data_IF_237478104890
#
_entry.id   IF_237478104890
#
_cell.length_a   1.000
_cell.length_b   1.000
_cell.length_c   1.000
_cell.angle_alpha   90.00
_cell.angle_beta   90.00
_cell.angle_gamma   90.00
#
_symmetry.space_group_name_H-M   'P 1'
#
loop_
_entity.id
_entity.type
_entity.pdbx_description
1 polymer ?
#
# COMPACT_ATOMS: atom_id res chain seq x y z
N UNK A 1 14.20 -9.16 13.78
CA UNK A 1 14.12 -10.05 13.17
C UNK A 1 15.31 -9.76 11.50
N UNK A 2 16.28 -9.99 12.63
CA UNK A 2 17.17 -11.51 12.16
C UNK A 2 17.28 -12.06 10.96
N UNK A 3 18.88 -12.33 10.40
CA UNK A 3 19.16 -13.25 9.28
C UNK A 3 19.67 -12.86 7.95
N UNK A 4 20.45 -12.07 7.89
CA UNK A 4 21.94 -12.96 7.31
C UNK A 4 22.02 -13.56 5.82
N UNK A 5 23.05 -12.34 5.12
CA UNK A 5 23.39 -13.06 3.87
C UNK A 5 24.34 -14.25 4.05
N UNK A 6 24.30 -15.79 3.97
CA UNK A 6 25.22 -16.12 3.79
C UNK A 6 25.42 -16.83 3.00
N UNK A 7 26.65 -16.62 1.99
CA UNK A 7 27.54 -18.36 1.39
C UNK A 7 26.99 -18.92 0.38
N UNK A 8 27.68 -19.54 -0.47
CA UNK A 8 28.33 -20.93 -1.07
C UNK A 8 29.35 -21.20 -1.93
N UNK A 9 30.46 -21.09 -1.90
CA UNK A 9 31.45 -21.71 -2.26
C UNK A 9 31.33 -22.44 -3.48
N UNK A 10 31.98 -22.71 -4.56
CA UNK A 10 32.23 -24.18 -5.03
C UNK A 10 33.81 -24.73 -5.55
N UNK A 11 34.51 -25.27 -5.22
CA UNK A 11 35.51 -25.45 -5.12
C UNK A 11 36.11 -27.13 -6.27
N UNK A 12 36.92 -26.86 -6.71
CA UNK A 12 37.32 -28.14 -7.17
C UNK A 12 36.87 -28.61 -8.61
N UNK A 13 37.61 -29.75 -9.64
CA UNK A 13 38.43 -30.39 -9.26
C UNK A 13 39.45 -30.63 -10.73
N UNK A 14 40.98 -30.38 -10.29
CA UNK A 14 41.56 -31.09 -11.34
C UNK A 14 41.54 -32.76 -11.91
N UNK A 15 42.33 -33.39 -13.07
CA UNK A 15 43.18 -34.35 -12.59
C UNK A 15 42.92 -35.13 -14.55
N UNK A 16 44.11 -35.43 -15.00
CA UNK A 16 44.79 -36.34 -16.03
C UNK A 16 44.01 -36.46 -17.47
N UNK A 17 44.81 -36.09 -18.08
CA UNK A 17 46.27 -36.76 -18.14
C UNK A 17 46.48 -37.97 -19.27
N UNK A 18 46.31 -37.86 -20.48
CA UNK A 18 47.15 -38.74 -21.33
C UNK A 18 48.21 -39.17 -22.49
N UNK A 19 49.16 -39.66 -22.41
CA UNK A 19 50.01 -40.16 -22.71
C UNK A 19 50.31 -40.01 -24.43
N UNK A 20 50.98 -39.57 -25.08
CA UNK A 20 51.04 -39.71 -26.64
C UNK A 20 52.32 -41.13 -26.58
N UNK A 21 51.44 -42.16 -26.79
CA UNK A 21 52.92 -43.30 -27.33
C UNK A 21 53.22 -43.33 -28.56
N UNK A 22 54.55 -43.13 -28.64
CA UNK A 22 55.45 -43.39 -29.64
C UNK A 22 55.18 -44.83 -30.20
N UNK A 23 55.13 -45.34 -31.36
CA UNK A 23 55.24 -46.46 -31.85
C UNK A 23 56.15 -46.32 -33.04
N UNK A 24 57.50 -46.72 -32.87
CA UNK A 24 58.84 -46.47 -33.65
C UNK A 24 58.94 -47.90 -34.23
N UNK A 25 58.45 -48.00 -35.51
CA UNK A 25 57.99 -49.59 -36.11
C UNK A 25 59.84 -50.25 -37.11
N UNK A 26 60.87 -50.06 -36.53
CA UNK A 26 61.79 -50.83 -37.47
C UNK A 26 61.46 -51.39 -38.42
N UNK A 27 61.73 -51.04 -39.48
CA UNK A 27 62.15 -52.22 -40.62
C UNK A 27 63.26 -53.06 -41.03
N UNK A 28 63.17 -54.18 -40.90
CA UNK A 28 64.96 -55.51 -41.17
C UNK A 28 65.26 -55.20 -42.60
N UNK A 29 66.43 -54.82 -42.59
CA UNK A 29 67.20 -55.03 -43.88
C UNK A 29 66.92 -56.47 -44.84
N UNK A 30 66.37 -56.48 -46.33
CA UNK A 30 66.61 -57.34 -46.31
C UNK A 30 67.88 -57.83 -47.47
N UNK A 31 68.43 -58.88 -47.56
CA UNK A 31 69.84 -58.75 -48.06
C UNK A 31 69.50 -59.00 -49.86
N UNK A 32 70.65 -58.50 -50.42
CA UNK A 32 71.19 -57.94 -51.70
C UNK A 32 71.30 -59.26 -52.25
N UNK A 33 70.37 -60.08 -53.25
CA UNK A 33 70.94 -61.08 -54.02
C UNK A 33 71.36 -60.83 -55.16
N UNK A 34 72.61 -60.76 -55.03
CA UNK A 34 73.31 -60.79 -56.27
C UNK A 34 72.70 -61.90 -57.67
N UNK A 35 72.28 -61.25 -58.52
CA UNK A 35 72.07 -62.46 -59.89
C UNK A 35 73.35 -62.50 -60.39
N UNK A 36 73.93 -63.38 -60.83
CA UNK A 36 74.93 -63.98 -61.60
C UNK A 36 74.29 -64.37 -62.67
N UNK A 37 75.65 -63.59 -63.88
CA UNK A 37 75.88 -63.93 -65.36
C UNK A 37 74.92 -64.97 -65.89
N UNK A 38 74.77 -65.25 -66.72
CA UNK A 38 74.44 -66.10 -68.37
C UNK A 38 73.58 -65.07 -69.58
N UNK A 39 73.60 -65.57 -70.26
CA UNK A 39 74.08 -66.34 -71.20
C UNK A 39 73.83 -65.69 -72.86
N UNK A 40 75.60 -65.47 -73.52
CA UNK A 40 75.12 -64.93 -75.16
C UNK A 40 74.19 -66.59 -75.81
N UNK A 41 73.07 -66.12 -76.34
CA UNK A 41 72.32 -66.98 -76.94
C UNK A 41 72.73 -66.20 -78.76
N UNK A 42 72.59 -67.02 -79.57
CA UNK A 42 73.09 -66.97 -80.69
C UNK A 42 71.80 -66.35 -81.83
N UNK A 43 72.54 -65.13 -82.32
CA UNK A 43 71.14 -64.79 -83.51
C UNK A 43 71.59 -65.98 -84.75
N UNK A 44 69.76 -66.64 -84.39
CA UNK A 44 69.72 -67.39 -85.71
C UNK A 44 68.93 -66.59 -86.44
N UNK A 45 69.73 -66.85 -87.79
CA UNK A 45 68.48 -66.09 -89.03
C UNK A 45 67.46 -66.85 -89.47
N UNK A 46 66.24 -66.28 -89.22
CA UNK A 46 65.29 -66.77 -89.77
C UNK A 46 65.30 -67.76 -90.86
N UNK A 47 65.20 -69.40 -90.69
CA UNK A 47 64.96 -70.12 -92.29
C UNK A 47 63.87 -69.74 -92.16
N UNK A 48 63.15 -69.85 -93.27
CA UNK A 48 61.46 -69.84 -93.35
C UNK A 48 60.53 -71.60 -93.35
N UNK A 49 60.27 -71.49 -92.19
CA UNK A 49 59.75 -72.28 -91.29
C UNK A 49 58.04 -72.31 -92.30
N UNK A 50 58.27 -72.78 -93.17
CA UNK A 50 56.30 -73.47 -93.24
C UNK A 50 55.78 -74.29 -93.00
N UNK A 51 55.43 -73.54 -91.79
CA UNK A 51 54.08 -74.06 -90.56
C UNK A 51 53.24 -74.95 -91.68
N UNK A 52 53.05 -76.38 -91.95
CA UNK A 52 52.33 -76.91 -92.49
C UNK A 52 50.58 -76.76 -91.61
N UNK A 53 49.52 -76.60 -93.15
CA UNK A 53 48.47 -76.46 -92.78
C UNK A 53 47.79 -76.85 -91.48
N UNK A 54 47.91 -78.25 -90.78
CA UNK A 54 47.68 -79.08 -89.84
C UNK A 54 48.17 -78.72 -88.55
N UNK A 55 49.32 -78.45 -88.78
CA UNK A 55 49.91 -77.47 -87.72
C UNK A 55 50.00 -76.29 -87.00
N UNK A 56 48.83 -75.59 -87.78
CA UNK A 56 48.32 -74.05 -87.72
C UNK A 56 47.34 -74.47 -86.69
N UNK A 57 46.68 -75.47 -87.17
CA UNK A 57 45.01 -75.67 -87.10
C UNK A 57 45.46 -76.01 -85.22
N UNK A 58 46.23 -77.31 -84.59
CA UNK A 58 46.77 -77.43 -83.79
C UNK A 58 47.27 -76.63 -82.76
N UNK A 59 48.15 -75.31 -83.24
CA UNK A 59 48.59 -74.51 -82.65
C UNK A 59 47.53 -73.43 -82.35
N UNK A 60 46.60 -72.74 -82.75
CA UNK A 60 45.74 -72.42 -82.98
C UNK A 60 44.64 -72.99 -81.73
N UNK A 61 44.60 -74.05 -81.46
CA UNK A 61 43.37 -75.18 -80.74
C UNK A 61 44.30 -74.71 -79.30
N UNK A 62 45.64 -75.31 -79.39
CA UNK A 62 46.36 -74.88 -78.05
C UNK A 62 46.54 -73.56 -77.68
N UNK A 63 46.92 -72.66 -78.37
CA UNK A 63 47.18 -71.20 -78.24
C UNK A 63 45.52 -70.45 -77.76
N UNK A 64 44.55 -70.87 -78.07
CA UNK A 64 43.05 -70.29 -78.00
C UNK A 64 42.94 -70.68 -76.18
N UNK A 65 43.25 -72.28 -76.33
CA UNK A 65 42.81 -72.27 -74.64
C UNK A 65 43.47 -71.74 -73.75
N UNK A 66 45.28 -71.58 -74.18
CA UNK A 66 46.18 -71.33 -72.80
C UNK A 66 45.67 -69.51 -72.90
N UNK A 67 45.49 -68.94 -73.70
CA UNK A 67 44.78 -67.56 -74.01
C UNK A 67 43.26 -67.56 -73.14
N UNK A 68 42.66 -68.40 -72.84
CA UNK A 68 41.45 -68.34 -72.07
C UNK A 68 41.58 -68.97 -70.56
N UNK A 69 42.52 -69.38 -70.63
CA UNK A 69 42.90 -69.82 -69.46
C UNK A 69 43.79 -68.45 -68.74
N UNK A 70 45.02 -68.27 -69.41
CA UNK A 70 45.61 -66.79 -68.93
C UNK A 70 44.26 -65.61 -68.53
N UNK A 71 43.66 -65.45 -70.27
CA UNK A 71 42.52 -64.04 -69.91
C UNK A 71 41.84 -64.29 -68.65
N UNK A 72 41.56 -65.91 -67.84
CA UNK A 72 40.61 -65.76 -66.64
C UNK A 72 41.37 -65.88 -65.53
N UNK A 73 42.37 -65.86 -65.49
CA UNK A 73 43.44 -65.56 -64.04
C UNK A 73 43.98 -64.04 -64.07
N UNK A 74 43.82 -63.58 -65.23
CA UNK A 74 43.93 -61.95 -65.46
C UNK A 74 42.74 -61.14 -65.35
N UNK A 75 41.92 -61.52 -65.95
CA UNK A 75 40.49 -61.13 -65.31
C UNK A 75 39.92 -61.46 -63.77
N UNK A 76 40.66 -62.38 -63.14
CA UNK A 76 40.41 -62.66 -61.31
C UNK A 76 41.30 -61.60 -60.61
N UNK A 77 42.60 -61.55 -61.42
CA UNK A 77 43.66 -60.63 -60.66
C UNK A 77 42.76 -59.02 -61.00
N UNK A 78 42.16 -58.78 -62.19
CA UNK A 78 41.71 -57.44 -62.62
C UNK A 78 40.30 -57.16 -62.12
N UNK A 79 39.40 -58.45 -61.45
CA UNK A 79 37.71 -58.16 -61.03
C UNK A 79 37.97 -57.72 -59.62
N UNK A 80 39.38 -57.51 -59.07
CA UNK A 80 39.88 -57.13 -57.52
C UNK A 80 40.12 -55.57 -57.74
N UNK A 81 40.50 -55.32 -58.79
CA UNK A 81 40.41 -53.56 -58.47
C UNK A 81 39.31 -52.26 -58.88
N UNK A 82 38.49 -52.77 -59.32
CA UNK A 82 37.65 -52.34 -59.68
C UNK A 82 35.53 -52.16 -59.07
N UNK A 83 36.02 -52.58 -58.16
CA UNK A 83 34.72 -52.67 -56.99
C UNK A 83 34.99 -51.63 -55.89
N UNK A 84 34.86 -50.56 -56.35
CA UNK A 84 34.52 -49.33 -54.85
C UNK A 84 34.32 -47.94 -55.69
N UNK A 85 33.42 -47.98 -56.58
CA UNK A 85 32.86 -46.17 -56.30
C UNK A 85 31.11 -46.85 -55.89
N UNK A 86 31.06 -46.75 -54.98
CA UNK A 86 29.65 -46.30 -54.11
C UNK A 86 29.21 -45.22 -54.96
N UNK A 87 28.17 -45.08 -55.95
CA UNK A 87 27.53 -44.06 -56.40
C UNK A 87 26.82 -43.39 -55.33
N UNK A 88 27.67 -42.04 -54.81
CA UNK A 88 26.71 -41.05 -53.90
C UNK A 88 25.98 -40.54 -55.04
N UNK A 89 24.66 -41.19 -53.99
CA UNK A 89 23.23 -40.55 -54.64
C UNK A 89 22.98 -39.43 -54.04
N UNK A 90 23.04 -38.43 -54.52
CA UNK A 90 22.79 -36.72 -54.73
C UNK A 90 20.79 -36.77 -55.08
N UNK A 91 20.28 -37.33 -54.07
CA UNK A 91 18.43 -36.89 -54.71
C UNK A 91 18.76 -35.19 -55.26
N UNK A 92 18.76 -35.32 -56.17
CA UNK A 92 18.28 -33.54 -56.94
C UNK A 92 18.11 -33.82 -58.39
N UNK A 93 16.38 -33.44 -58.53
CA UNK A 93 16.28 -33.31 -59.52
C UNK A 93 16.09 -34.09 -60.83
N UNK A 94 14.76 -34.97 -61.10
CA UNK A 94 14.40 -35.09 -62.78
C UNK A 94 13.73 -34.18 -63.22
N UNK A 95 14.25 -33.96 -64.70
CA UNK A 95 13.31 -33.69 -66.06
C UNK A 95 13.93 -33.78 -67.19
N UNK A 96 15.30 -33.35 -67.01
CA UNK A 96 15.77 -32.61 -68.48
C UNK A 96 16.92 -34.11 -69.33
N UNK A 97 17.15 -34.87 -68.49
CA UNK A 97 17.84 -35.15 -69.05
C UNK A 97 18.06 -36.59 -70.42
N UNK A 98 16.61 -36.81 -70.38
CA UNK A 98 16.34 -37.75 -71.52
C UNK A 98 16.19 -37.66 -72.66
N UNK A 99 16.64 -36.26 -73.60
CA UNK A 99 17.07 -35.92 -74.71
C UNK A 99 18.17 -36.59 -75.29
N UNK A 100 19.41 -36.43 -74.13
CA UNK A 100 20.91 -36.54 -74.47
C UNK A 100 21.52 -38.10 -74.29
N UNK A 101 20.15 -38.89 -73.40
CA UNK A 101 20.20 -40.08 -73.77
C UNK A 101 20.26 -40.96 -74.95
N UNK A 102 19.04 -40.70 -75.50
CA UNK A 102 19.09 -41.07 -76.92
C UNK A 102 20.07 -40.68 -77.73
N UNK A 103 20.75 -39.71 -78.37
CA UNK A 103 21.60 -39.05 -78.68
C UNK A 103 22.71 -39.40 -78.39
N UNK A 104 23.08 -40.41 -77.09
CA UNK A 104 24.12 -40.93 -76.79
C UNK A 104 24.02 -42.35 -77.48
N UNK A 105 22.85 -42.91 -76.99
CA UNK A 105 22.85 -44.02 -78.14
C UNK A 105 22.81 -44.57 -79.48
N UNK A 106 22.67 -43.29 -80.16
CA UNK A 106 22.19 -43.00 -81.18
C UNK A 106 23.92 -43.29 -81.88
N UNK A 107 24.52 -42.18 -81.46
CA UNK A 107 25.61 -42.42 -81.81
C UNK A 107 26.59 -43.43 -81.62
N UNK A 108 26.48 -44.56 -80.59
CA UNK A 108 27.08 -45.80 -79.99
C UNK A 108 26.64 -46.71 -80.65
N UNK A 109 25.48 -46.85 -81.66
CA UNK A 109 24.99 -47.71 -82.72
C UNK A 109 25.92 -47.30 -83.66
N UNK A 110 26.04 -45.71 -84.72
CA UNK A 110 26.69 -45.44 -85.73
C UNK A 110 27.77 -46.23 -85.45
N UNK A 111 28.61 -45.58 -84.56
CA UNK A 111 29.96 -45.82 -84.32
C UNK A 111 30.61 -47.51 -84.19
N UNK A 112 29.54 -48.11 -83.65
CA UNK A 112 29.81 -49.68 -83.39
C UNK A 112 29.70 -50.49 -84.95
N UNK A 113 28.72 -49.76 -85.80
CA UNK A 113 28.48 -50.20 -87.29
C UNK A 113 29.60 -50.11 -88.66
N UNK A 114 30.03 -48.37 -87.98
CA UNK A 114 30.80 -48.12 -88.43
C UNK A 114 32.48 -48.86 -88.60
N UNK A 115 32.93 -49.09 -87.23
CA UNK A 115 33.77 -50.63 -86.84
C UNK A 115 33.96 -51.05 -87.22
N UNK A 116 32.26 -52.18 -87.34
CA UNK A 116 32.13 -53.47 -88.21
C UNK A 116 32.09 -53.53 -89.73
N UNK A 117 31.53 -52.15 -90.25
CA UNK A 117 32.04 -52.07 -92.00
C UNK A 117 33.45 -52.09 -91.90
N UNK A 118 34.18 -51.18 -90.86
CA UNK A 118 36.36 -51.33 -91.29
C UNK A 118 36.57 -52.57 -91.06
N UNK A 119 36.16 -53.12 -89.67
CA UNK A 119 36.83 -54.49 -89.50
C UNK A 119 36.50 -56.04 -90.70
N UNK A 120 34.97 -55.47 -91.39
CA UNK A 120 34.67 -56.54 -92.83
C UNK A 120 35.95 -56.00 -93.74
N UNK A 121 36.45 -55.11 -94.20
CA UNK A 121 37.03 -54.45 -95.09
C UNK A 121 38.55 -54.92 -94.80
N UNK A 122 38.57 -54.97 -93.65
CA UNK A 122 40.46 -55.57 -93.26
C UNK A 122 40.43 -56.90 -93.66
N UNK A 123 39.50 -57.82 -92.67
CA UNK A 123 39.46 -59.11 -92.94
C UNK A 123 39.86 -59.70 -94.13
N UNK A 124 39.10 -59.23 -95.46
CA UNK A 124 39.40 -60.21 -96.44
C UNK A 124 40.11 -59.64 -97.83
N UNK A 125 40.57 -58.36 -97.62
CA UNK A 125 41.79 -57.82 -98.31
C UNK A 125 42.86 -57.25 -98.37
N UNK A 126 43.57 -57.62 -98.76
CA UNK A 126 45.38 -57.17 -98.79
C UNK A 126 45.21 -55.74 -99.46
N UNK A 127 45.99 -54.89 -98.99
CA UNK A 127 46.39 -53.37 -99.74
C UNK A 127 47.47 -53.63 -100.46
N UNK A 128 47.51 -54.04 -101.73
CA UNK A 128 49.21 -53.83 -102.54
C UNK A 128 49.50 -52.60 -101.93
N UNK A 129 51.20 -52.62 -102.07
CA UNK A 129 51.88 -50.98 -102.74
C UNK A 129 51.55 -50.11 -103.95
N UNK A 130 50.50 -51.04 -104.57
CA UNK A 130 49.67 -50.11 -105.48
C UNK A 130 48.42 -49.22 -105.39
N UNK A 131 47.96 -49.41 -103.71
CA UNK A 131 47.03 -48.78 -103.61
C UNK A 131 45.65 -49.79 -103.57
N UNK A 132 45.90 -50.78 -104.86
CA UNK A 132 44.76 -51.40 -105.38
C UNK A 132 44.32 -52.89 -104.02
N UNK A 133 42.98 -53.42 -103.72
CA UNK A 133 42.80 -54.22 -102.87
C UNK A 133 42.69 -55.63 -103.56
N UNK A 134 43.28 -56.83 -103.51
CA UNK A 134 42.85 -58.13 -103.86
C UNK A 134 42.43 -58.85 -102.59
N UNK A 135 41.31 -59.69 -103.31
CA UNK A 135 40.44 -60.29 -102.39
C UNK A 135 41.56 -61.78 -101.82
N UNK A 136 41.75 -61.54 -100.67
CA UNK A 136 42.82 -62.79 -100.03
C UNK A 136 42.40 -64.28 -100.58
N UNK A 137 43.05 -65.02 -100.79
CA UNK A 137 42.86 -66.32 -100.88
C UNK A 137 42.40 -66.84 -99.44
N UNK A 138 41.61 -68.38 -99.70
CA UNK A 138 41.13 -68.91 -98.22
C UNK A 138 42.19 -69.06 -97.76
N UNK A 139 43.40 -69.71 -98.17
CA UNK A 139 44.56 -69.86 -97.58
C UNK A 139 45.40 -68.96 -96.75
N UNK A 140 45.54 -67.74 -97.46
CA UNK A 140 45.91 -66.68 -97.47
C UNK A 140 44.72 -66.02 -95.93
N UNK A 141 43.94 -66.00 -96.24
CA UNK A 141 42.62 -65.82 -94.99
C UNK A 141 42.75 -66.02 -93.68
N UNK A 142 43.10 -67.40 -93.52
CA UNK A 142 43.03 -68.35 -92.53
C UNK A 142 44.49 -68.09 -91.91
N UNK A 143 45.79 -67.84 -93.00
CA UNK A 143 46.94 -67.76 -92.21
C UNK A 143 46.98 -66.02 -91.59
N UNK A 144 46.19 -65.27 -91.97
CA UNK A 144 46.32 -64.13 -91.53
C UNK A 144 45.56 -63.53 -90.18
N UNK A 145 44.85 -64.60 -90.27
CA UNK A 145 43.66 -64.74 -89.04
C UNK A 145 44.43 -65.29 -87.67
N UNK A 146 45.40 -66.25 -88.36
CA UNK A 146 46.21 -66.86 -87.21
C UNK A 146 47.47 -66.22 -86.95
N UNK A 147 48.05 -65.36 -87.55
CA UNK A 147 49.08 -64.87 -87.03
C UNK A 147 48.40 -63.38 -86.09
N UNK A 148 47.43 -62.81 -86.59
CA UNK A 148 46.60 -61.75 -85.65
C UNK A 148 46.35 -62.53 -84.51
N UNK A 149 45.80 -63.48 -84.39
CA UNK A 149 45.65 -64.58 -83.38
C UNK A 149 46.73 -64.85 -82.38
N UNK A 150 48.16 -65.20 -82.83
CA UNK A 150 49.45 -65.41 -82.19
C UNK A 150 49.86 -64.06 -81.87
N UNK A 151 49.91 -62.86 -82.77
CA UNK A 151 50.28 -61.41 -82.18
C UNK A 151 49.56 -61.46 -80.90
N UNK A 152 48.37 -61.49 -80.87
CA UNK A 152 47.53 -61.48 -79.48
C UNK A 152 48.01 -62.07 -78.36
N UNK A 153 48.45 -63.44 -78.78
CA UNK A 153 49.00 -64.31 -77.31
C UNK A 153 50.25 -63.49 -77.67
N UNK A 154 51.44 -63.54 -78.38
CA UNK A 154 52.18 -62.56 -77.75
C UNK A 154 52.40 -61.64 -77.27
N UNK A 155 51.34 -60.59 -77.45
CA UNK A 155 50.81 -59.69 -76.36
C UNK A 155 50.51 -59.69 -75.27
N UNK A 156 49.67 -60.87 -74.45
CA UNK A 156 49.74 -61.25 -73.79
C UNK A 156 50.34 -61.52 -73.00
N UNK A 157 51.42 -62.57 -73.15
CA UNK A 157 52.57 -63.24 -72.87
C UNK A 157 53.38 -62.42 -72.35
N UNK A 158 53.59 -61.15 -73.38
CA UNK A 158 54.98 -60.17 -72.95
C UNK A 158 54.30 -58.86 -72.11
N UNK A 159 52.78 -58.93 -71.79
CA UNK A 159 52.38 -58.45 -71.24
C UNK A 159 52.75 -58.83 -69.42
N UNK A 160 52.29 -60.53 -69.52
CA UNK A 160 52.85 -61.50 -68.60
C UNK A 160 54.19 -61.17 -68.03
N UNK A 161 54.71 -61.72 -68.80
CA UNK A 161 56.21 -61.40 -69.12
C UNK A 161 57.21 -60.60 -68.24
N UNK A 162 56.56 -59.51 -68.39
CA UNK A 162 56.95 -58.06 -68.44
C UNK A 162 56.50 -57.81 -66.53
N UNK A 163 54.93 -58.27 -66.40
CA UNK A 163 54.67 -58.19 -65.05
C UNK A 163 55.64 -59.39 -64.40
N UNK A 164 56.07 -60.38 -64.33
CA UNK A 164 56.72 -60.94 -63.69
C UNK A 164 58.30 -60.33 -63.47
N UNK A 165 58.86 -59.86 -64.67
CA UNK A 165 60.10 -59.72 -64.66
C UNK A 165 60.15 -58.13 -63.94
N UNK A 166 59.15 -57.25 -63.89
CA UNK A 166 59.10 -55.95 -63.19
C UNK A 166 58.66 -56.32 -61.50
N UNK A 167 57.98 -56.52 -61.37
CA UNK A 167 57.11 -56.76 -60.39
C UNK A 167 57.63 -58.36 -59.34
N UNK A 168 57.30 -59.66 -60.08
CA UNK A 168 57.62 -60.80 -59.39
C UNK A 168 56.15 -60.76 -59.20
N UNK A 169 55.85 -62.56 -59.48
CA UNK A 169 54.00 -62.99 -59.38
C UNK A 169 53.73 -62.88 -57.69
N UNK A 170 55.15 -63.47 -56.92
CA UNK A 170 54.65 -63.14 -55.31
C UNK A 170 54.47 -62.21 -55.16
N UNK A 171 54.81 -60.79 -54.95
CA UNK A 171 54.98 -59.10 -55.32
C UNK A 171 53.84 -58.76 -54.88
N UNK A 172 53.28 -58.85 -56.65
CA UNK A 172 51.94 -58.80 -56.48
C UNK A 172 51.02 -59.14 -55.52
N UNK A 173 50.93 -60.66 -55.67
CA UNK A 173 49.68 -61.58 -55.01
C UNK A 173 49.77 -60.95 -53.77
N UNK A 174 51.14 -60.79 -52.36
CA UNK A 174 51.12 -60.14 -51.83
C UNK A 174 50.73 -58.53 -51.43
N UNK A 175 50.75 -58.17 -52.28
CA UNK A 175 49.77 -56.32 -52.38
C UNK A 175 48.51 -56.82 -52.40
N UNK A 176 48.36 -57.89 -53.36
CA UNK A 176 47.29 -57.83 -53.46
C UNK A 176 46.19 -58.61 -51.97
N UNK A 177 46.89 -59.25 -51.02
CA UNK A 177 46.40 -60.39 -50.02
C UNK A 177 46.14 -58.64 -48.68
N UNK A 178 47.49 -57.77 -49.12
CA UNK A 178 47.55 -56.46 -48.04
C UNK A 178 46.62 -55.21 -48.72
N UNK A 179 46.01 -55.56 -49.58
CA UNK A 179 44.96 -54.74 -50.24
C UNK A 179 43.80 -55.21 -49.29
N UNK A 180 43.68 -56.90 -49.84
CA UNK A 180 42.60 -57.38 -49.21
C UNK A 180 42.45 -57.06 -47.48
N UNK A 181 43.49 -57.38 -47.22
CA UNK A 181 43.48 -57.34 -45.58
C UNK A 181 43.14 -55.91 -45.17
N UNK A 182 43.56 -54.54 -45.83
CA UNK A 182 43.09 -53.37 -45.41
C UNK A 182 42.13 -52.84 -45.45
N UNK A 183 41.10 -53.68 -46.72
CA UNK A 183 39.73 -53.78 -47.01
C UNK A 183 38.80 -54.40 -45.61
N UNK A 184 39.02 -55.21 -45.47
CA UNK A 184 38.83 -55.83 -43.93
C UNK A 184 38.49 -55.10 -42.69
N UNK A 185 40.01 -54.64 -42.50
CA UNK A 185 40.29 -53.68 -41.36
C UNK A 185 39.66 -52.52 -41.38
N UNK A 186 39.24 -51.47 -42.32
CA UNK A 186 38.38 -50.66 -42.69
C UNK A 186 37.17 -50.72 -42.12
N UNK A 187 36.33 -52.87 -43.08
CA UNK A 187 35.15 -52.47 -42.09
C UNK A 187 34.92 -52.65 -41.03
N UNK A 188 35.73 -53.28 -40.09
CA UNK A 188 36.45 -54.01 -38.95
C UNK A 188 36.15 -52.28 -38.17
N UNK A 189 36.75 -51.52 -38.82
CA UNK A 189 36.97 -50.08 -38.20
C UNK A 189 35.52 -49.46 -38.44
N UNK A 190 34.55 -49.51 -39.58
CA UNK A 190 33.77 -48.91 -39.85
C UNK A 190 32.36 -49.78 -38.78
N UNK A 191 32.49 -50.98 -38.69
CA UNK A 191 31.60 -51.90 -37.50
C UNK A 191 31.87 -50.98 -36.24
N UNK A 192 33.40 -51.32 -35.86
CA UNK A 192 33.22 -50.81 -34.39
C UNK A 192 32.31 -49.27 -34.01
N UNK A 193 33.14 -48.31 -34.73
CA UNK A 193 32.55 -47.12 -34.55
C UNK A 193 31.24 -47.05 -35.19
N UNK A 194 30.35 -47.70 -35.50
CA UNK A 194 28.44 -47.90 -36.21
C UNK A 194 28.84 -48.51 -34.66
N UNK A 195 29.04 -49.32 -33.53
CA UNK A 195 28.35 -50.07 -32.43
C UNK A 195 28.72 -48.78 -31.89
N UNK A 196 29.96 -47.98 -31.21
CA UNK A 196 29.93 -47.29 -30.53
C UNK A 196 29.29 -46.03 -30.33
N UNK A 197 29.11 -45.94 -31.96
CA UNK A 197 27.94 -44.45 -32.49
C UNK A 197 26.19 -45.17 -31.83
N UNK A 198 25.68 -46.12 -32.26
CA UNK A 198 24.89 -46.72 -31.30
C UNK A 198 24.98 -47.15 -29.72
N UNK A 199 25.85 -47.69 -29.59
CA UNK A 199 26.11 -47.05 -28.08
C UNK A 199 25.95 -45.59 -27.21
N UNK A 200 26.31 -44.92 -28.00
CA UNK A 200 26.18 -43.40 -27.64
C UNK A 200 24.37 -42.65 -28.11
N UNK A 201 23.87 -43.38 -29.09
CA UNK A 201 22.60 -42.83 -29.29
C UNK A 201 21.72 -43.42 -28.20
N UNK A 202 21.83 -44.89 -27.42
CA UNK A 202 20.90 -45.07 -26.50
C UNK A 202 21.33 -44.32 -25.35
N UNK A 203 22.48 -43.77 -24.88
CA UNK A 203 22.95 -43.39 -23.69
C UNK A 203 22.11 -42.19 -23.87
N UNK A 204 22.09 -41.11 -25.01
CA UNK A 204 21.61 -39.77 -25.00
C UNK A 204 19.77 -40.01 -24.85
N UNK A 205 19.38 -41.45 -25.67
CA UNK A 205 18.39 -41.59 -25.61
C UNK A 205 17.56 -41.45 -23.88
N UNK A 206 18.59 -42.79 -23.07
CA UNK A 206 17.91 -42.84 -21.48
C UNK A 206 18.03 -41.31 -21.12
N UNK A 207 19.40 -40.43 -21.36
CA UNK A 207 19.39 -39.33 -20.24
C UNK A 207 18.37 -38.29 -21.24
N UNK A 208 18.00 -38.24 -22.70
CA UNK A 208 16.17 -37.85 -22.73
C UNK A 208 15.23 -38.03 -22.32
N UNK A 209 14.86 -39.65 -21.97
CA UNK A 209 13.63 -39.92 -21.20
C UNK A 209 14.02 -39.60 -19.45
N UNK A 210 15.44 -39.65 -18.80
CA UNK A 210 14.93 -39.02 -17.75
C UNK A 210 14.68 -37.63 -17.03
N UNK A 211 15.30 -36.78 -18.44
CA UNK A 211 15.06 -35.53 -18.65
C UNK A 211 13.28 -35.32 -18.47
N UNK A 212 13.24 -35.90 -19.57
CA UNK A 212 11.28 -35.95 -19.37
C UNK A 212 10.47 -36.02 -18.61
N UNK A 213 11.12 -36.87 -17.71
CA UNK A 213 10.29 -37.69 -16.58
C UNK A 213 10.37 -36.40 -15.56
N UNK A 214 11.97 -35.90 -15.26
CA UNK A 214 11.87 -34.77 -14.62
C UNK A 214 11.09 -33.29 -14.79
N UNK A 215 10.91 -33.12 -16.39
CA UNK A 215 10.09 -31.82 -16.68
C UNK A 215 9.01 -32.54 -16.40
N UNK A 216 8.22 -33.43 -16.45
CA UNK A 216 6.75 -33.76 -15.94
C UNK A 216 6.44 -34.03 -14.18
N UNK A 217 7.67 -33.78 -13.69
CA UNK A 217 7.75 -33.71 -11.87
C UNK A 217 7.67 -32.48 -11.72
N UNK A 218 8.69 -31.43 -12.41
CA UNK A 218 8.59 -30.24 -12.35
C UNK A 218 7.09 -29.40 -12.66
N UNK A 219 6.90 -29.71 -13.65
CA UNK A 219 5.50 -29.42 -14.39
C UNK A 219 3.89 -29.53 -13.18
N UNK A 220 4.08 -30.98 -12.61
CA UNK A 220 3.44 -31.43 -11.99
C UNK A 220 3.06 -30.43 -10.24
N UNK A 221 4.65 -30.46 -10.11
CA UNK A 221 4.89 -29.14 -8.89
C UNK A 221 4.53 -27.50 -9.13
N UNK A 222 4.78 -27.15 -9.96
CA UNK A 222 4.46 -25.93 -10.47
C UNK A 222 2.86 -25.57 -10.53
N UNK A 223 2.25 -26.87 -11.32
CA UNK A 223 0.68 -26.89 -11.81
C UNK A 223 0.29 -26.56 -10.02
N UNK A 224 0.77 -27.87 -9.11
CA UNK A 224 -0.04 -27.62 -7.69
C UNK A 224 0.28 -26.35 -7.09
N UNK A 225 1.63 -25.83 -6.79
CA UNK A 225 1.87 -24.73 -6.45
C UNK A 225 0.77 -23.71 -6.75
N UNK A 226 0.97 -23.46 -7.83
CA UNK A 226 -0.22 -22.68 -8.41
C UNK A 226 -1.41 -22.68 -8.57
N UNK A 227 -2.18 -23.99 -7.91
CA UNK A 227 -3.37 -24.32 -7.11
C UNK A 227 -3.55 -23.80 -5.80
N UNK A 228 -2.15 -23.84 -4.56
CA UNK A 228 -2.24 -23.49 -3.68
C UNK A 228 -2.04 -21.82 -3.73
N UNK A 229 -1.53 -20.91 -3.88
CA UNK A 229 -0.88 -19.68 -4.41
C UNK A 229 -3.00 -19.01 -5.09
N UNK A 230 -3.31 -19.71 -6.30
CA UNK A 230 -4.72 -19.45 -6.37
C UNK A 230 -5.87 -19.43 -4.96
N UNK A 231 -5.73 -20.78 -4.65
CA UNK A 231 -6.21 -20.79 -3.25
C UNK A 231 -6.72 -19.64 -2.12
N UNK A 232 -5.26 -19.69 -1.67
CA UNK A 232 -3.96 -18.58 -1.12
C UNK A 232 -5.28 -17.10 -0.88
N UNK A 233 -4.96 -16.97 -2.56
CA UNK A 233 -5.36 -15.68 -3.24
C UNK A 233 -7.14 -15.62 -2.86
N UNK A 234 -7.99 -16.59 -3.16
CA UNK A 234 -9.08 -16.46 -3.23
C UNK A 234 -9.57 -16.14 -1.57
N UNK A 235 -9.00 -17.35 -0.40
CA UNK A 235 -9.09 -17.04 0.43
C UNK A 235 -9.07 -15.54 1.12
N UNK A 236 -7.65 -15.23 0.87
CA UNK A 236 -7.11 -13.66 0.91
C UNK A 236 -8.34 -12.65 1.19
N UNK A 237 -8.88 -12.99 -0.31
CA UNK A 237 -9.58 -11.69 -0.85
C UNK A 237 -11.30 -12.01 -0.22
N UNK A 238 -11.23 -12.95 0.05
CA UNK A 238 -12.79 -13.42 0.87
C UNK A 238 -12.96 -12.83 2.09
N UNK A 239 -11.64 -13.04 3.40
CA UNK A 239 -11.49 -12.56 4.25
C UNK A 239 -11.40 -10.60 4.62
N UNK A 240 -10.34 -10.73 3.19
CA UNK A 240 -10.62 -8.98 3.21
C UNK A 240 -11.64 -8.64 2.82
N UNK A 241 -13.23 -8.84 2.02
CA UNK A 241 -13.90 -8.57 1.78
C UNK A 241 -15.12 -8.72 2.93
N UNK A 242 -15.32 -9.63 3.57
CA UNK A 242 -15.48 -9.88 5.03
C UNK A 242 -15.24 -8.78 5.80
N UNK A 243 -14.22 -8.85 6.05
CA UNK A 243 -13.61 -7.67 6.79
C UNK A 243 -14.11 -6.20 6.74
N UNK A 244 -14.15 -5.73 5.20
CA UNK A 244 -14.25 -4.36 5.35
C UNK A 244 -16.07 -4.44 5.34
N UNK A 245 -16.89 -5.65 5.26
CA UNK A 245 -18.11 -5.49 5.23
C UNK A 245 -18.74 -5.39 6.53
N UNK A 246 -17.08 -6.35 7.70
CA UNK A 246 -17.85 -6.00 8.51
C UNK A 246 -17.49 -4.50 9.83
N UNK A 247 -16.27 -4.16 9.03
CA UNK A 247 -16.17 -2.67 9.88
C UNK A 247 -17.21 -1.73 9.57
N UNK A 248 -17.24 -1.84 8.10
CA UNK A 248 -18.82 -1.07 7.57
C UNK A 248 -20.30 -1.12 8.64
N UNK A 249 -20.25 -2.01 8.45
CA UNK A 249 -21.75 -2.38 9.38
C UNK A 249 -21.45 -1.99 10.76
N UNK A 250 -20.08 -2.07 11.51
CA UNK A 250 -19.50 -1.99 12.65
C UNK A 250 -19.77 -0.44 13.07
N UNK A 251 -19.28 0.47 11.83
CA UNK A 251 -19.27 2.06 11.70
C UNK A 251 -20.68 2.51 11.51
N UNK A 252 -21.55 1.71 11.06
CA UNK A 252 -23.31 2.25 10.43
C UNK A 252 -23.79 1.91 11.56
N UNK A 253 -23.42 0.93 12.94
CA UNK A 253 -24.27 0.87 13.99
C UNK A 253 -23.84 1.86 14.79
N UNK A 254 -22.40 1.91 14.80
CA UNK A 254 -21.93 3.35 15.99
C UNK A 254 -22.54 4.89 15.12
N UNK A 255 -22.58 5.36 13.74
CA UNK A 255 -23.05 6.25 13.96
C UNK A 255 -24.72 6.43 13.86
N UNK A 256 -25.28 5.44 13.82
CA UNK A 256 -27.13 5.19 14.03
C UNK A 256 -26.65 5.51 15.42
N UNK A 257 -26.22 4.87 16.15
CA UNK A 257 -26.16 5.27 18.03
C UNK A 257 -25.76 6.33 18.23
N UNK A 258 -24.95 6.82 17.51
CA UNK A 258 -24.88 8.54 18.29
C UNK A 258 -25.72 9.67 17.55
N UNK A 259 -26.41 9.00 16.08
CA UNK A 259 -27.45 9.55 15.75
C UNK A 259 -28.64 9.99 16.43
N UNK A 260 -29.07 8.35 17.26
CA UNK A 260 -30.43 8.74 18.50
C UNK A 260 -29.74 9.38 19.09
N UNK A 261 -28.67 9.28 19.93
CA UNK A 261 -28.33 10.09 20.91
C UNK A 261 -28.24 11.29 21.00
N UNK A 262 -27.80 11.88 19.94
CA UNK A 262 -27.73 13.24 19.36
C UNK A 262 -29.03 13.94 19.43
N UNK A 263 -30.52 13.15 18.87
CA UNK A 263 -31.62 13.21 18.84
C UNK A 263 -32.04 13.36 20.16
N UNK A 264 -32.30 12.41 21.68
CA UNK A 264 -32.18 12.10 22.17
C UNK A 264 -31.74 13.60 22.86
N UNK A 265 -30.77 13.93 22.54
CA UNK A 265 -30.38 15.04 23.46
C UNK A 265 -31.11 16.54 22.78
N UNK A 266 -31.09 16.25 21.98
CA UNK A 266 -31.86 17.60 21.08
C UNK A 266 -33.23 18.14 21.40
N UNK A 267 -33.81 16.61 21.64
CA UNK A 267 -34.99 16.72 22.45
C UNK A 267 -35.22 17.23 23.77
N UNK A 268 -34.45 16.66 24.49
CA UNK A 268 -35.04 17.29 26.22
C UNK A 268 -33.93 18.17 26.01
N UNK A 269 -33.62 19.60 25.40
CA UNK A 269 -32.98 20.50 25.28
C UNK A 269 -34.27 21.24 24.99
N UNK A 270 -34.91 21.35 23.59
CA UNK A 270 -36.16 21.58 22.93
C UNK A 270 -37.37 21.59 24.87
N UNK A 271 -37.85 20.59 24.69
CA UNK A 271 -38.13 20.58 25.74
C UNK A 271 -38.10 21.43 27.30
N UNK A 272 -36.68 21.79 27.49
CA UNK A 272 -36.20 22.61 28.37
C UNK A 272 -36.93 23.78 27.99
N UNK A 273 -36.20 24.34 26.57
CA UNK A 273 -36.75 25.98 26.06
C UNK A 273 -38.22 25.73 26.03
N UNK A 274 -39.26 24.62 25.89
CA UNK A 274 -40.28 24.82 26.15
C UNK A 274 -40.95 25.30 27.43
N UNK A 275 -40.16 24.36 28.41
CA UNK A 275 -40.27 24.72 29.45
C UNK A 275 -39.82 25.74 30.62
N UNK A 276 -38.93 26.42 29.88
CA UNK A 276 -38.64 27.89 30.26
C UNK A 276 -39.30 28.89 29.55
N UNK A 277 -39.94 28.83 28.30
CA UNK A 277 -41.08 29.53 27.97
C UNK A 277 -42.34 29.79 28.62
N UNK A 278 -42.94 28.70 29.56
CA UNK A 278 -43.89 28.70 29.93
C UNK A 278 -43.56 28.93 30.93
N UNK A 279 -42.76 28.74 32.13
CA UNK A 279 -42.29 29.78 32.86
C UNK A 279 -41.93 31.30 32.89
N UNK A 280 -41.59 31.97 32.16
CA UNK A 280 -41.19 33.35 31.09
C UNK A 280 -42.65 33.51 31.40
N UNK A 281 -43.74 33.12 30.41
CA UNK A 281 -44.80 33.43 30.19
C UNK A 281 -45.70 33.24 31.72
N UNK A 282 -45.25 32.66 32.65
CA UNK A 282 -46.33 32.59 34.02
C UNK A 282 -45.92 33.62 34.70
N UNK A 283 -44.52 34.26 34.85
CA UNK A 283 -43.83 35.18 35.41
C UNK A 283 -44.67 36.37 34.40
N UNK A 284 -44.63 36.63 33.58
CA UNK A 284 -44.84 37.98 32.72
C UNK A 284 -45.95 38.11 32.91
N UNK A 285 -47.38 36.87 32.97
CA UNK A 285 -48.73 37.24 33.95
C UNK A 285 -48.40 37.74 34.94
N UNK A 286 -47.75 37.00 35.78
CA UNK A 286 -47.69 37.56 37.31
C UNK A 286 -47.48 39.03 37.67
N UNK A 287 -46.32 39.34 36.89
CA UNK A 287 -45.97 40.97 36.50
C UNK A 287 -46.95 41.76 36.39
N UNK A 288 -47.45 41.23 35.46
CA UNK A 288 -48.70 41.83 34.86
C UNK A 288 -49.80 42.11 35.85
N UNK A 289 -49.93 40.95 36.50
CA UNK A 289 -51.19 41.41 37.87
C UNK A 289 -50.87 41.87 38.99
N UNK A 290 -49.34 41.96 39.29
CA UNK A 290 -49.03 42.60 40.13
C UNK A 290 -48.85 44.05 40.36
N UNK A 291 -48.47 44.15 39.08
CA UNK A 291 -48.45 45.72 38.84
C UNK A 291 -49.89 46.75 38.36
N UNK A 292 -50.63 45.66 37.97
CA UNK A 292 -52.08 45.94 37.90
C UNK A 292 -52.37 46.30 39.12
N UNK A 293 -52.47 45.63 40.36
CA UNK A 293 -52.84 45.54 42.17
C UNK A 293 -52.29 46.79 42.61
N UNK A 294 -50.76 46.99 42.55
CA UNK A 294 -49.80 48.27 42.69
C UNK A 294 -51.05 49.38 42.24
N UNK A 295 -50.87 49.73 40.73
CA UNK A 295 -51.09 50.68 40.21
C UNK A 295 -52.73 51.41 40.98
N UNK A 296 -53.51 50.12 40.87
CA UNK A 296 -55.25 50.32 41.82
C UNK A 296 -55.18 50.76 42.80
N UNK A 297 -54.10 50.11 43.97
CA UNK A 297 -53.80 50.64 45.01
C UNK A 297 -53.35 52.03 45.42
N UNK A 298 -52.56 52.39 44.48
CA UNK A 298 -51.85 53.81 44.01
C UNK A 298 -52.99 54.76 44.07
N UNK A 299 -53.96 54.57 42.61
CA UNK A 299 -54.95 54.83 42.33
C UNK A 299 -55.77 55.51 43.75
N UNK A 300 -56.22 54.24 44.62
CA UNK A 300 -57.00 54.21 45.54
C UNK A 300 -56.34 55.34 46.61
N UNK A 301 -55.34 55.05 46.93
CA UNK A 301 -54.65 56.02 47.86
C UNK A 301 -54.23 57.42 47.21
N UNK A 302 -54.11 57.76 45.98
CA UNK A 302 -54.01 58.91 45.39
C UNK A 302 -55.30 59.57 45.18
N UNK A 303 -56.56 59.04 45.22
CA UNK A 303 -58.26 59.63 45.28
C UNK A 303 -57.92 60.12 46.85
N UNK A 304 -57.99 58.93 47.85
CA UNK A 304 -57.94 59.05 49.16
C UNK A 304 -57.37 60.46 49.66
N UNK A 305 -56.19 60.56 49.08
CA UNK A 305 -55.37 62.13 49.62
C UNK A 305 -55.91 63.23 48.89
N UNK A 306 -56.67 63.28 47.87
CA UNK A 306 -57.46 63.77 47.18
C UNK A 306 -58.63 64.45 48.01
N UNK A 307 -59.31 63.12 48.40
CA UNK A 307 -60.57 63.46 49.52
C UNK A 307 -60.16 64.07 50.76
N UNK A 308 -59.16 63.68 51.22
CA UNK A 308 -58.65 64.40 52.51
C UNK A 308 -58.40 65.77 52.07
N UNK A 309 -57.39 66.35 50.96
CA UNK A 309 -57.27 67.45 50.83
C UNK A 309 -58.40 68.33 50.27
N UNK A 310 -59.81 67.80 49.89
CA UNK A 310 -60.47 68.45 49.71
C UNK A 310 -61.89 68.78 50.89
N UNK A 311 -60.85 67.95 52.06
CA UNK A 311 -61.91 68.11 53.31
C UNK A 311 -61.42 69.31 53.91
N UNK A 312 -62.36 70.91 53.64
CA UNK A 312 -62.36 72.14 54.83
C UNK A 312 -62.57 71.65 55.93
N UNK A 313 -62.97 71.05 56.70
CA UNK A 313 -62.84 70.49 57.57
C UNK A 313 -61.71 70.29 58.57
N UNK A 314 -60.90 70.30 58.29
CA UNK A 314 -59.49 70.68 59.23
C UNK A 314 -58.96 71.60 59.18
N UNK A 315 -59.10 72.58 57.75
CA UNK A 315 -59.07 73.98 57.71
C UNK A 315 -60.13 74.90 58.61
N UNK A 316 -61.55 74.40 59.03
CA UNK A 316 -62.36 75.57 60.01
C UNK A 316 -61.88 74.66 60.91
N UNK A 317 -61.74 73.76 61.41
CA UNK A 317 -61.28 73.55 62.87
C UNK A 317 -60.33 74.18 63.16
N UNK A 318 -59.39 74.27 62.47
CA UNK A 318 -57.67 74.71 62.83
C UNK A 318 -57.85 76.44 62.64
N UNK A 319 -59.32 76.94 62.10
CA UNK A 319 -59.59 78.51 62.26
C UNK A 319 -60.11 78.35 63.50
N UNK A 320 -61.32 77.73 64.25
CA UNK A 320 -62.00 77.63 65.37
C UNK A 320 -61.21 77.43 66.55
N UNK A 321 -59.96 76.48 66.15
CA UNK A 321 -59.26 75.99 67.12
C UNK A 321 -58.42 77.64 67.82
N UNK A 322 -57.75 78.21 66.58
CA UNK A 322 -57.23 79.55 66.77
C UNK A 322 -58.12 80.43 67.52
N UNK A 323 -59.26 80.53 66.98
CA UNK A 323 -60.66 81.77 67.58
C UNK A 323 -60.74 81.15 69.03
N UNK A 324 -60.65 79.96 69.32
CA UNK A 324 -60.74 79.39 70.66
C UNK A 324 -59.51 80.15 71.71
N UNK A 325 -58.17 79.96 70.90
CA UNK A 325 -57.39 80.34 71.83
C UNK A 325 -57.12 81.38 72.18
N UNK A 326 -57.53 82.49 71.34
CA UNK A 326 -57.32 83.93 71.19
C UNK A 326 -58.74 84.33 72.43
N UNK A 327 -59.73 83.11 72.23
CA UNK A 327 -60.76 83.84 73.25
C UNK A 327 -60.44 83.86 74.95
N UNK A 328 -59.48 82.49 75.15
CA UNK A 328 -59.12 81.78 76.11
C UNK A 328 -57.80 83.16 76.28
N UNK A 329 -56.86 83.48 75.24
CA UNK A 329 -55.85 84.54 75.76
C UNK A 329 -56.56 85.62 76.60
N UNK A 330 -57.65 86.03 75.62
CA UNK A 330 -58.27 87.35 76.45
C UNK A 330 -58.43 87.30 77.61
N UNK A 331 -59.59 85.98 78.33
CA UNK A 331 -60.36 85.65 78.64
C UNK A 331 -59.22 85.59 80.69
N UNK A 332 -58.18 85.13 79.67
CA UNK A 332 -56.84 85.16 80.54
C UNK A 332 -56.65 86.66 81.31
N UNK A 333 -56.01 87.59 80.38
CA UNK A 333 -56.36 88.46 80.56
C UNK A 333 -57.32 89.25 81.35
N UNK A 334 -58.52 89.06 81.02
CA UNK A 334 -59.64 89.87 82.09
C UNK A 334 -59.43 89.53 83.21
N UNK A 335 -59.19 88.11 83.61
CA UNK A 335 -59.12 87.34 84.63
C UNK A 335 -57.88 88.16 85.86
N UNK A 336 -56.58 88.14 85.10
CA UNK A 336 -55.83 88.88 85.75
C UNK A 336 -55.64 90.22 85.94
N UNK A 337 -56.67 91.00 84.89
CA UNK A 337 -57.00 92.43 85.40
C UNK A 337 -58.12 92.53 86.63
N UNK A 338 -59.38 91.22 87.10
CA UNK A 338 -59.58 91.08 88.00
C UNK A 338 -58.93 90.66 89.01
N UNK A 339 -58.37 89.94 88.96
CA UNK A 339 -57.23 89.85 90.45
C UNK A 339 -57.07 91.34 90.76
N UNK A 340 -56.18 92.22 90.25
CA UNK A 340 -55.33 93.24 90.43
C UNK A 340 -56.72 94.20 91.03
N UNK A 341 -58.19 93.82 90.64
CA UNK A 341 -59.08 94.74 91.21
C UNK A 341 -59.60 94.42 92.36
N UNK A 342 -60.04 92.82 92.81
CA UNK A 342 -59.69 92.37 93.64
C UNK A 342 -59.18 92.63 95.10
N UNK A 343 -57.98 92.47 94.17
CA UNK A 343 -56.31 92.92 95.48
C UNK A 343 -56.61 94.16 96.08
N UNK A 344 -56.74 95.27 95.28
CA UNK A 344 -56.85 96.90 95.57
C UNK A 344 -58.86 96.79 96.16
N UNK A 345 -59.26 96.13 96.05
CA UNK A 345 -60.85 95.94 96.67
C UNK A 345 -60.36 95.33 98.39
N UNK A 346 -59.35 94.62 98.49
CA UNK A 346 -59.75 93.61 99.56
C UNK A 346 -58.25 94.81 100.37
N UNK A 347 -57.53 95.21 99.60
CA UNK A 347 -56.88 96.33 100.72
C UNK A 347 -57.55 97.61 101.13
N UNK A 348 -58.63 98.05 100.90
CA UNK A 348 -59.77 99.06 101.29
C UNK A 348 -60.29 98.20 102.35
N UNK A 349 -60.89 97.20 102.01
CA UNK A 349 -61.41 96.44 102.98
C UNK A 349 -60.75 96.03 104.62
N UNK A 350 -59.41 96.24 104.53
CA UNK A 350 -58.33 95.79 105.61
C UNK A 350 -58.25 97.21 105.79
N UNK A 351 -57.94 98.37 105.56
CA UNK A 351 -57.70 99.45 106.01
C UNK A 351 -58.99 99.75 106.76
N UNK A 352 -60.22 99.85 106.06
CA UNK A 352 -61.54 99.85 107.09
C UNK A 352 -61.30 99.06 108.50
N UNK A 353 -61.08 97.87 108.26
CA UNK A 353 -61.17 96.80 109.78
C UNK A 353 -60.23 97.49 110.46
N UNK A 354 -58.99 97.36 109.80
CA UNK A 354 -57.93 98.67 110.51
C UNK A 354 -58.46 99.47 111.57
N UNK A 355 -58.85 100.54 111.12
CA UNK A 355 -59.54 101.37 111.31
C UNK A 355 -60.33 101.56 112.80
N UNK A 356 -61.51 100.51 112.00
CA UNK A 356 -62.85 100.11 113.24
C UNK A 356 -61.88 99.09 114.64
N UNK A 357 -61.02 98.54 114.39
CA UNK A 357 -60.34 97.82 115.95
C UNK A 357 -59.89 98.70 116.29
N UNK A 358 -58.63 99.70 115.80
CA UNK A 358 -58.13 100.61 116.71
C UNK A 358 -59.02 101.68 117.48
N UNK A 359 -60.18 102.29 116.95
CA UNK A 359 -61.47 102.51 117.71
C UNK A 359 -61.60 101.96 118.54
N UNK A 360 -62.28 100.76 118.69
CA UNK A 360 -62.55 99.70 119.47
C UNK A 360 -61.43 99.39 120.57
N UNK A 361 -60.33 99.41 120.48
CA UNK A 361 -59.37 99.69 121.60
C UNK A 361 -59.17 100.95 122.38
N UNK A 362 -59.12 102.17 121.48
CA UNK A 362 -59.06 103.12 122.46
C UNK A 362 -60.30 103.47 123.44
N UNK A 363 -61.86 102.53 123.29
CA UNK A 363 -62.90 102.53 124.09
C UNK A 363 -62.71 101.85 124.84
N UNK A 364 -61.83 100.41 124.83
CA UNK A 364 -61.83 99.14 126.06
C UNK A 364 -60.93 99.97 127.17
N UNK A 365 -59.69 100.85 126.68
CA UNK A 365 -58.75 101.16 127.44
C UNK A 365 -59.18 102.45 128.18
N UNK A 366 -60.26 103.50 127.90
CA UNK A 366 -61.17 104.62 128.59
C UNK A 366 -62.16 103.72 129.56
N UNK A 367 -62.81 102.40 129.53
CA UNK A 367 -62.95 101.99 130.16
C UNK A 367 -62.25 101.26 131.64
N UNK A 368 -61.17 100.56 131.44
CA UNK A 368 -60.27 100.47 132.16
C UNK A 368 -60.21 101.27 133.30
N UNK A 369 -59.65 102.44 132.42
CA UNK A 369 -58.99 103.85 133.55
C UNK A 369 -60.74 104.31 134.45
N UNK A 370 -61.69 104.13 133.86
CA UNK A 370 -62.69 104.52 134.62
C UNK A 370 -63.03 103.54 135.85
N UNK A 371 -62.85 102.34 135.74
CA UNK A 371 -63.02 101.15 136.99
C UNK A 371 -61.84 101.20 137.79
N UNK A 372 -60.60 101.73 137.17
CA UNK A 372 -59.83 101.85 138.44
C UNK A 372 -60.38 103.33 139.19
N UNK A 373 -60.21 104.26 138.70
CA UNK A 373 -60.83 105.25 139.36
C UNK A 373 -62.09 105.62 140.42
N UNK A 374 -63.63 104.10 140.27
CA UNK A 374 -63.79 103.98 140.91
C UNK A 374 -63.43 102.93 142.18
N UNK A 375 -62.87 102.17 141.64
CA UNK A 375 -61.77 101.51 142.65
C UNK A 375 -61.05 102.10 143.81
N UNK A 376 -60.15 102.96 143.25
CA UNK A 376 -59.58 104.02 144.32
C UNK A 376 -60.39 105.12 144.90
N UNK A 377 -62.03 105.41 144.63
CA UNK A 377 -62.96 106.23 145.49
C UNK A 377 -63.66 105.29 146.39
N UNK A 378 -64.19 103.93 145.61
CA UNK A 378 -64.68 102.51 146.89
C UNK A 378 -63.88 102.50 147.73
N UNK A 379 -61.99 102.57 147.85
CA UNK A 379 -61.36 102.59 148.83
C UNK A 379 -61.42 103.54 149.41
N UNK A 380 -61.05 104.89 149.15
CA UNK A 380 -61.09 105.86 150.00
C UNK A 380 -62.47 106.23 150.48
N UNK A 381 -63.35 105.88 150.25
CA UNK A 381 -65.27 105.80 150.42
C UNK A 381 -65.06 104.61 152.15
N UNK A 382 -64.58 103.85 151.92
CA UNK A 382 -64.49 102.63 152.91
C UNK A 382 -63.43 103.29 154.12
N UNK A 383 -62.10 103.78 153.41
CA UNK A 383 -61.67 104.02 154.74
C UNK A 383 -61.97 105.18 155.20
N UNK A 384 -62.75 106.08 154.68
CA UNK A 384 -63.53 106.69 155.99
C UNK A 384 -64.33 106.99 156.64
N UNK A 385 -64.56 105.63 156.46
CA UNK A 385 -65.84 104.87 157.46
C UNK A 385 -65.05 104.55 158.69
N UNK A 386 -63.88 103.44 158.59
CA UNK A 386 -63.82 102.96 159.24
C UNK A 386 -62.45 103.94 160.45
N UNK A 387 -62.12 104.77 160.18
CA UNK A 387 -61.29 106.06 160.80
C UNK A 387 -62.59 107.13 161.63
N UNK A 388 -63.64 106.60 161.50
CA UNK A 388 -64.58 107.64 161.95
C UNK A 388 -64.90 109.38 161.37
N UNK A 389 -64.04 109.66 160.63
CA UNK A 389 -63.94 111.31 160.32
C UNK A 389 -64.85 111.25 159.50
N UNK A 390 -66.14 112.38 159.80
CA UNK A 390 -67.17 113.11 158.79
C UNK A 390 -66.58 114.20 158.59
N UNK A 391 -66.66 114.28 156.56
CA UNK A 391 -66.07 115.15 156.02
C UNK A 391 -67.57 116.64 155.77
N UNK A 392 -66.57 117.62 156.21
CA UNK A 392 -67.90 118.80 156.47
C UNK A 392 -67.71 119.64 154.75
N UNK A 393 -68.98 120.16 154.27
CA UNK A 393 -69.41 120.66 153.39
C UNK A 393 -68.38 121.83 152.82
N UNK A 394 -67.71 121.79 151.71
CA UNK A 394 -67.24 123.34 150.65
C UNK A 394 -66.97 122.58 149.69
N UNK A 395 -67.08 123.18 148.34
CA UNK A 395 -67.59 124.32 147.78
C UNK A 395 -66.43 124.39 146.53
N UNK A 396 -67.19 124.88 145.32
CA UNK A 396 -66.56 125.40 143.88
C UNK A 396 -65.60 124.64 143.23
N UNK A 397 -65.39 124.80 141.67
CA UNK A 397 -65.89 125.66 141.38
C UNK A 397 -65.20 125.04 139.81
N UNK A 398 -65.92 125.91 138.44
CA UNK A 398 -65.43 126.35 137.05
C UNK A 398 -64.31 125.72 136.44
N UNK A 399 -64.43 125.56 135.39
CA UNK A 399 -63.96 125.98 133.88
C UNK A 399 -63.34 124.82 133.05
N UNK A 400 -63.04 125.27 131.84
CA UNK A 400 -63.48 126.03 130.88
C UNK A 400 -63.07 125.68 129.03
N UNK A 401 -64.08 126.17 128.59
CA UNK A 401 -63.57 126.38 126.92
C UNK A 401 -62.74 125.58 125.92
N UNK A 402 -62.37 125.84 124.72
CA UNK A 402 -63.69 126.22 123.59
C UNK A 402 -62.43 125.22 122.92
N UNK A 403 -63.14 125.14 121.00
CA UNK A 403 -62.89 125.32 119.95
C UNK A 403 -61.54 124.80 119.00
N UNK A 404 -61.69 124.22 117.96
CA UNK A 404 -61.51 124.71 116.59
C UNK A 404 -61.09 123.87 115.55
N UNK A 405 -62.29 123.39 114.81
CA UNK A 405 -62.01 123.53 113.26
C UNK A 405 -60.96 123.52 112.93
N UNK A 406 -61.11 122.67 111.12
CA UNK A 406 -61.85 122.95 109.95
C UNK A 406 -61.36 122.43 109.10
N UNK A 407 -61.78 121.49 107.74
CA UNK A 407 -61.50 121.61 106.27
C UNK A 407 -60.55 120.84 106.21
N UNK A 408 -60.77 119.87 104.85
CA UNK A 408 -60.77 119.89 103.44
C UNK A 408 -59.30 119.58 102.71
N UNK A 409 -59.58 118.74 101.61
CA UNK A 409 -60.47 119.10 100.08
C UNK A 409 -59.64 117.50 99.54
N UNK A 410 -60.42 116.79 98.27
CA UNK A 410 -60.22 116.42 97.76
C UNK A 410 -60.88 115.24 97.19
#
# INVERSE_FOLDING_TARGET
MNCTLGTRHAVCEQVTGYRGFQFEIAWPNRPRMETSSAESSPIIEPEDVTISPVMRVALKAVLADTIAELSMVLKATACGGNQQSAPNRSEETTNEKNSDALLQELNKIFFETLIRFEKCRREDYIELQDGTFRRLSNDESILRTFIGEVEKEIEVLKLLESEVDSLGTFNTLKAQCDIKQAAVDLLLDLAKTSLEKEQMIKSIQEKMQIIESEFKVQRELYRETLRRLKHEWQETRQLSSMSINFLNASYKQRASYYDVTCEEQTKALFDEIQNYKLRLSAERRQVAETSSWIFGELDEETNRLRYLQGRTDVQDMTKDLDELTRKLEKLRKDHEDLKVEYTHCNEVVLDHRAAVEKSRQEEENKQKFMLAVLQVQAWWRTMMVVKGIKPKKIGGKKGKKEKKKEKEAS
#
